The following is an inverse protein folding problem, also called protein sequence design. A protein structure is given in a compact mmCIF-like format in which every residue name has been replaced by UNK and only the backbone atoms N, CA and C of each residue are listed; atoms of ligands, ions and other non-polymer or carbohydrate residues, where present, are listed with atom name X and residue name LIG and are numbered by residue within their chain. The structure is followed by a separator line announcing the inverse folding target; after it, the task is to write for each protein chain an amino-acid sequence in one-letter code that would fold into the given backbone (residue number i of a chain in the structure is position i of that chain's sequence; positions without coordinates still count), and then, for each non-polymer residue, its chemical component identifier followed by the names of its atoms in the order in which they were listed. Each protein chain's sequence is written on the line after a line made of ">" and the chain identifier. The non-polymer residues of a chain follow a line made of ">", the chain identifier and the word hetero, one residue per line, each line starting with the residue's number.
data_IF_874391752283
#
_entry.id   IF_874391752283
#
_cell.length_a   1.000
_cell.length_b   1.000
_cell.length_c   1.000
_cell.angle_alpha   90.00
_cell.angle_beta   90.00
_cell.angle_gamma   90.00
#
_symmetry.space_group_name_H-M   'P 1'
#
loop_
_entity.id
_entity.type
_entity.pdbx_description
1 polymer ?
#
# COMPACT_ATOMS: atom_id res chain seq x y z
N UNK A 1 33.17 0.56 -58.84
CA UNK A 1 33.05 -0.85 -59.93
C UNK A 1 32.14 -1.66 -58.72
N UNK A 2 30.91 -1.25 -58.41
CA UNK A 2 29.29 -2.14 -59.24
C UNK A 2 29.72 -3.40 -60.02
N UNK A 3 28.93 -4.23 -59.27
CA UNK A 3 27.34 -4.64 -59.38
C UNK A 3 26.58 -5.04 -58.85
N UNK A 4 25.52 -4.99 -58.62
CA UNK A 4 24.24 -5.44 -58.33
C UNK A 4 23.88 -6.53 -58.69
N UNK A 5 23.01 -7.81 -57.84
CA UNK A 5 22.07 -8.22 -58.22
C UNK A 5 20.65 -9.32 -57.38
N UNK A 6 19.85 -8.42 -57.81
CA UNK A 6 18.61 -8.94 -57.78
C UNK A 6 18.63 -10.33 -58.50
N UNK A 7 17.82 -11.12 -58.18
CA UNK A 7 15.89 -11.38 -58.55
C UNK A 7 15.61 -12.90 -58.80
N UNK A 8 14.48 -13.11 -59.17
CA UNK A 8 13.32 -13.94 -57.89
C UNK A 8 12.47 -14.95 -58.85
N UNK A 9 11.89 -15.94 -57.89
CA UNK A 9 10.48 -16.72 -58.36
C UNK A 9 10.27 -17.37 -57.27
N UNK A 10 8.94 -17.18 -56.45
CA UNK A 10 7.72 -17.67 -57.17
C UNK A 10 7.00 -18.57 -57.00
N UNK A 11 6.08 -19.38 -57.18
CA UNK A 11 4.76 -18.84 -56.89
C UNK A 11 3.81 -19.58 -55.75
N UNK A 12 2.60 -18.86 -55.49
CA UNK A 12 1.17 -19.65 -55.39
C UNK A 12 1.41 -21.04 -54.51
N UNK A 13 0.49 -20.55 -53.44
CA UNK A 13 -1.15 -21.54 -53.34
C UNK A 13 -2.48 -20.51 -52.70
N UNK A 14 -3.13 -20.65 -52.97
CA UNK A 14 -4.71 -19.61 -52.96
C UNK A 14 -5.27 -20.41 -52.20
N UNK A 15 -6.22 -20.14 -51.54
CA UNK A 15 -8.20 -20.29 -51.34
C UNK A 15 -8.07 -21.32 -49.67
N UNK A 16 -8.52 -21.11 -49.04
CA UNK A 16 -9.43 -21.64 -49.13
C UNK A 16 -10.44 -20.15 -48.12
N UNK A 17 -11.78 -19.75 -48.33
CA UNK A 17 -12.47 -18.87 -47.70
C UNK A 17 -13.53 -19.91 -46.50
N UNK A 18 -13.65 -19.59 -45.47
CA UNK A 18 -14.59 -19.91 -44.93
C UNK A 18 -15.12 -18.76 -44.18
N UNK A 19 -16.25 -18.14 -44.14
CA UNK A 19 -17.15 -17.32 -43.73
C UNK A 19 -17.81 -18.09 -42.30
N UNK A 20 -17.84 -17.44 -41.03
CA UNK A 20 -18.73 -17.63 -39.87
C UNK A 20 -18.68 -16.90 -39.44
N UNK A 21 -20.01 -15.57 -39.63
CA UNK A 21 -20.68 -14.68 -38.33
C UNK A 21 -19.70 -13.93 -37.09
N UNK A 22 -20.78 -12.82 -37.37
CA UNK A 22 -20.24 -11.63 -36.38
C UNK A 22 -21.50 -12.24 -35.18
N UNK A 23 -20.76 -12.36 -33.95
CA UNK A 23 -21.61 -12.65 -32.47
C UNK A 23 -21.33 -10.88 -31.54
N UNK A 24 -22.35 -10.12 -32.13
CA UNK A 24 -22.54 -9.12 -31.26
C UNK A 24 -23.44 -9.57 -29.67
N UNK A 25 -22.39 -8.78 -28.95
CA UNK A 25 -23.35 -8.59 -27.56
C UNK A 25 -22.75 -8.88 -26.40
N UNK A 26 -21.23 -8.30 -26.20
CA UNK A 26 -20.56 -8.81 -25.06
C UNK A 26 -20.33 -7.76 -24.31
N UNK A 27 -20.41 -6.38 -24.42
CA UNK A 27 -20.01 -4.65 -23.66
C UNK A 27 -20.65 -4.26 -22.69
N UNK A 28 -21.79 -4.53 -22.35
CA UNK A 28 -22.42 -3.70 -21.36
C UNK A 28 -22.45 -3.76 -20.00
N UNK A 29 -22.65 -4.76 -19.88
CA UNK A 29 -22.45 -5.54 -17.99
C UNK A 29 -21.12 -5.99 -17.63
N UNK A 30 -19.98 -6.12 -18.33
CA UNK A 30 -18.57 -5.88 -17.39
C UNK A 30 -18.32 -4.80 -17.14
N UNK A 31 -18.35 -3.85 -17.61
CA UNK A 31 -18.36 -2.52 -17.68
C UNK A 31 -19.41 -1.56 -16.02
N UNK A 32 -20.44 -2.42 -16.03
CA UNK A 32 -21.36 -2.00 -14.45
C UNK A 32 -21.23 -3.00 -13.56
N UNK A 33 -20.30 -3.97 -13.78
CA UNK A 33 -19.41 -4.77 -12.71
C UNK A 33 -18.40 -3.79 -12.17
N UNK A 34 -17.71 -3.40 -13.00
CA UNK A 34 -16.18 -2.85 -12.75
C UNK A 34 -16.53 -1.78 -11.89
N UNK A 35 -17.18 -0.89 -12.58
CA UNK A 35 -18.09 0.35 -11.59
C UNK A 35 -18.75 0.28 -10.35
N UNK A 36 -19.54 -0.53 -9.79
CA UNK A 36 -20.26 -1.04 -8.62
C UNK A 36 -19.05 -1.00 -7.91
N UNK A 37 -17.73 -1.99 -8.09
CA UNK A 37 -16.35 -2.16 -7.31
C UNK A 37 -16.09 -1.58 -6.84
N UNK A 38 -16.06 -0.04 -7.52
CA UNK A 38 -15.02 0.82 -6.52
C UNK A 38 -15.88 1.73 -5.68
N UNK A 39 -17.14 1.79 -6.12
CA UNK A 39 -18.06 2.43 -5.36
C UNK A 39 -18.40 2.17 -4.08
N UNK A 40 -18.24 0.73 -3.96
CA UNK A 40 -18.32 -0.20 -2.85
C UNK A 40 -16.90 -0.44 -2.42
N UNK A 41 -15.69 -0.18 -2.74
CA UNK A 41 -14.18 -0.12 -2.04
C UNK A 41 -14.45 1.38 -1.33
N UNK A 42 -14.87 2.18 -1.42
CA UNK A 42 -15.00 3.10 -0.41
C UNK A 42 -16.20 3.43 0.18
N UNK A 43 -17.15 2.27 0.34
CA UNK A 43 -17.73 2.26 1.24
C UNK A 43 -17.57 1.24 2.59
N UNK A 44 -16.84 1.08 2.50
CA UNK A 44 -16.28 -0.45 3.93
C UNK A 44 -14.96 0.53 4.64
N UNK A 45 -14.70 1.78 4.00
CA UNK A 45 -13.92 2.34 5.29
C UNK A 45 -14.72 2.87 6.46
N UNK A 46 -13.94 1.70 7.29
CA UNK A 46 -14.31 2.32 9.32
C UNK A 46 -15.35 3.58 9.58
N UNK A 47 -16.53 3.12 9.92
CA UNK A 47 -16.98 4.56 10.24
C UNK A 47 -16.33 5.61 10.97
N UNK A 48 -16.22 6.79 10.27
CA UNK A 48 -15.79 7.83 11.17
C UNK A 48 -16.45 7.79 13.02
N UNK A 49 -15.75 7.81 13.49
CA UNK A 49 -15.96 7.75 15.17
C UNK A 49 -16.08 9.33 14.78
N UNK A 50 -17.71 10.05 15.69
CA UNK A 50 -17.86 11.14 15.81
C UNK A 50 -16.69 12.18 15.62
N UNK A 51 -16.03 12.72 14.68
CA UNK A 51 -14.92 13.67 14.61
C UNK A 51 -15.01 14.44 16.23
N UNK A 52 -14.42 13.70 17.23
CA UNK A 52 -13.66 14.27 17.98
C UNK A 52 -12.92 15.77 18.03
N UNK A 53 -12.88 16.83 18.58
CA UNK A 53 -12.15 18.01 17.94
C UNK A 53 -10.81 17.80 18.76
N UNK A 54 -9.85 18.70 17.48
CA UNK A 54 -8.89 18.34 17.32
C UNK A 54 -8.15 18.90 19.53
N UNK A 55 -7.27 17.76 19.29
CA UNK A 55 -6.68 18.48 21.04
C UNK A 55 -5.95 19.71 21.32
N UNK A 56 -5.55 20.04 19.83
CA UNK A 56 -4.70 20.99 19.88
C UNK A 56 -5.68 22.17 19.75
N UNK A 57 -6.20 22.49 18.02
CA UNK A 57 -6.66 23.72 17.14
C UNK A 57 -8.46 23.80 17.59
N UNK A 58 -9.04 22.70 18.25
CA UNK A 58 -10.02 22.71 18.87
C UNK A 58 -10.96 22.92 17.43
N UNK A 59 -10.61 22.49 16.28
CA UNK A 59 -11.31 22.33 15.00
C UNK A 59 -12.04 20.82 14.82
N UNK A 60 -13.00 20.93 14.05
CA UNK A 60 -14.02 19.68 13.77
C UNK A 60 -13.33 19.05 12.53
N UNK A 61 -12.65 19.79 11.76
CA UNK A 61 -12.14 19.23 10.02
C UNK A 61 -10.68 19.80 10.36
N UNK A 62 -9.83 18.99 9.37
CA UNK A 62 -8.76 19.32 9.32
C UNK A 62 -8.35 20.08 7.83
N UNK A 63 -7.52 21.19 8.29
CA UNK A 63 -7.36 21.85 6.86
C UNK A 63 -5.79 21.43 5.98
N UNK A 64 -5.25 22.58 4.86
CA UNK A 64 -4.31 21.80 4.41
C UNK A 64 -2.70 21.89 5.32
N UNK A 65 -3.12 22.69 6.29
CA UNK A 65 -1.34 23.24 7.14
C UNK A 65 -1.59 21.84 7.76
N UNK A 66 -3.07 21.53 8.97
CA UNK A 66 -2.88 20.21 9.61
C UNK A 66 -2.33 19.11 8.68
N UNK A 67 -2.77 19.16 7.28
CA UNK A 67 -2.41 17.27 6.23
C UNK A 67 -0.76 17.64 6.45
N UNK A 68 -0.23 18.76 5.93
CA UNK A 68 1.34 19.06 6.00
C UNK A 68 1.98 18.89 7.32
N UNK A 69 1.69 19.22 8.45
CA UNK A 69 1.98 18.97 9.54
C UNK A 69 2.17 17.35 9.98
N UNK A 70 0.94 16.95 9.52
CA UNK A 70 0.90 15.15 9.88
C UNK A 70 2.06 14.43 8.93
N UNK A 71 2.30 14.99 7.77
CA UNK A 71 3.46 14.38 6.67
C UNK A 71 4.51 14.82 7.31
N UNK A 72 4.87 15.80 8.07
CA UNK A 72 6.29 16.34 8.51
C UNK A 72 6.27 15.45 9.77
N UNK A 73 5.18 15.30 10.81
CA UNK A 73 5.88 13.95 12.05
C UNK A 73 5.83 12.59 11.34
N UNK A 74 5.07 12.55 10.05
CA UNK A 74 5.88 10.92 9.49
C UNK A 74 6.78 10.69 8.67
N UNK A 75 7.64 12.24 8.31
CA UNK A 75 8.68 12.44 7.97
C UNK A 75 9.87 12.36 8.77
N UNK A 76 9.55 12.98 9.86
CA UNK A 76 10.27 13.21 10.86
C UNK A 76 10.77 11.59 11.82
N UNK A 77 9.81 11.43 12.22
CA UNK A 77 9.44 10.44 13.38
C UNK A 77 8.80 9.15 13.49
N UNK A 78 8.24 9.13 12.26
CA UNK A 78 7.74 7.61 11.78
C UNK A 78 8.62 7.05 11.03
N UNK A 79 7.67 5.38 11.22
CA UNK A 79 8.61 4.24 10.41
C UNK A 79 7.49 3.84 9.66
N UNK A 80 8.54 3.79 8.08
CA UNK A 80 7.01 3.06 6.87
C UNK A 80 7.92 1.56 6.73
N UNK A 81 7.42 0.35 6.78
CA UNK A 81 8.05 -0.31 6.94
C UNK A 81 7.18 -1.78 6.25
N UNK A 82 7.51 -3.03 6.05
CA UNK A 82 6.77 -4.47 5.87
C UNK A 82 7.24 -4.81 6.81
N UNK A 83 6.15 -5.41 7.66
CA UNK A 83 6.60 -6.72 8.28
C UNK A 83 6.57 -7.78 8.17
N UNK A 84 7.62 -8.53 8.22
CA UNK A 84 7.31 -10.23 7.74
C UNK A 84 7.26 -10.71 9.35
N UNK A 85 6.16 -11.49 9.19
CA UNK A 85 6.04 -12.71 9.91
C UNK A 85 6.56 -14.02 9.51
N UNK A 86 7.23 -14.70 10.37
CA UNK A 86 7.53 -15.67 10.08
C UNK A 86 6.91 -16.79 11.04
N UNK A 87 6.63 -18.39 10.42
CA UNK A 87 6.24 -18.79 11.49
C UNK A 87 6.82 -20.26 12.10
N UNK A 88 6.93 -21.03 12.87
CA UNK A 88 8.00 -22.17 13.20
C UNK A 88 8.16 -23.12 12.22
N UNK A 89 9.54 -23.23 12.33
CA UNK A 89 9.97 -24.18 11.08
C UNK A 89 8.79 -25.47 10.82
N UNK A 90 8.50 -26.23 12.24
CA UNK A 90 7.26 -26.96 11.54
C UNK A 90 6.38 -26.89 10.99
N UNK A 91 5.98 -25.22 11.13
CA UNK A 91 4.56 -25.29 9.99
C UNK A 91 4.46 -24.98 8.74
N UNK A 92 3.97 -25.54 8.05
CA UNK A 92 4.27 -25.55 6.45
C UNK A 92 3.80 -24.22 5.47
N UNK A 93 3.37 -23.11 7.03
CA UNK A 93 3.04 -21.96 6.46
C UNK A 93 4.16 -20.91 5.63
N UNK A 94 3.88 -20.43 4.65
CA UNK A 94 4.80 -19.07 4.07
C UNK A 94 4.79 -17.92 5.14
N UNK A 95 5.94 -17.23 5.51
CA UNK A 95 5.88 -16.02 5.87
C UNK A 95 4.67 -15.01 5.22
N UNK A 96 4.24 -14.35 6.23
CA UNK A 96 3.26 -13.39 5.58
C UNK A 96 4.06 -11.56 5.99
N UNK A 97 3.40 -11.09 4.88
CA UNK A 97 4.04 -9.60 4.92
C UNK A 97 3.09 -8.71 4.98
N UNK A 98 3.11 -7.62 5.96
CA UNK A 98 1.94 -6.87 6.40
C UNK A 98 2.92 -5.49 6.41
N UNK A 99 2.05 -4.59 6.07
CA UNK A 99 2.49 -2.76 6.14
C UNK A 99 2.28 -2.25 7.25
N UNK A 100 2.91 -1.64 8.12
CA UNK A 100 3.01 -0.67 8.80
C UNK A 100 3.57 0.77 8.91
N UNK A 101 2.34 1.28 9.31
CA UNK A 101 3.43 2.45 9.92
C UNK A 101 3.21 2.74 11.56
N UNK A 102 4.25 3.26 11.75
CA UNK A 102 4.32 3.31 13.63
C UNK A 102 5.50 4.57 14.16
N UNK A 103 4.56 5.41 14.94
CA UNK A 103 4.88 6.53 15.09
C UNK A 103 5.48 6.59 17.26
N UNK A 104 6.64 6.99 17.33
CA UNK A 104 6.78 6.67 18.52
C UNK A 104 7.00 8.33 19.11
N UNK A 105 6.27 8.35 20.63
CA UNK A 105 6.27 9.82 20.76
C UNK A 105 6.37 9.85 22.27
N UNK A 106 6.64 10.95 22.76
CA UNK A 106 6.81 11.04 24.44
C UNK A 106 5.39 11.59 24.39
N UNK A 107 4.58 12.33 23.78
CA UNK A 107 3.52 13.17 24.08
C UNK A 107 2.36 12.44 23.70
N UNK A 108 1.69 11.59 24.23
CA UNK A 108 0.16 11.27 23.98
C UNK A 108 -0.76 12.05 22.84
N UNK A 109 -0.81 12.85 23.66
CA UNK A 109 -1.58 14.42 22.60
C UNK A 109 -1.28 14.48 21.26
N UNK A 110 0.29 14.52 20.99
CA UNK A 110 0.16 14.50 19.82
C UNK A 110 0.44 13.51 18.47
N UNK A 111 0.01 12.16 19.22
CA UNK A 111 -0.26 10.94 18.46
C UNK A 111 -1.65 11.12 18.15
N UNK A 112 -2.31 11.56 19.09
CA UNK A 112 -4.00 11.69 19.28
C UNK A 112 -4.31 12.59 18.58
N UNK A 113 -3.90 13.70 17.72
CA UNK A 113 -3.52 14.78 17.32
C UNK A 113 -3.44 14.46 15.53
N UNK A 114 -2.26 13.65 15.37
CA UNK A 114 -2.28 12.98 14.26
C UNK A 114 -3.17 11.68 13.36
N UNK A 115 -3.27 11.29 14.71
CA UNK A 115 -4.75 10.30 14.54
C UNK A 115 -6.20 11.47 13.82
N UNK A 116 -6.14 12.48 14.63
CA UNK A 116 -7.51 13.06 13.98
C UNK A 116 -7.27 13.52 12.81
N UNK A 117 -6.28 14.11 12.25
CA UNK A 117 -5.47 14.77 10.78
C UNK A 117 -5.91 14.12 9.95
N UNK A 118 -5.47 12.49 10.12
CA UNK A 118 -5.36 11.34 9.06
C UNK A 118 -6.80 10.83 9.15
N UNK A 119 -7.86 11.11 10.27
CA UNK A 119 -8.83 10.81 10.08
C UNK A 119 -8.98 9.15 10.25
N UNK A 120 -8.19 8.55 10.22
CA UNK A 120 -7.44 6.79 10.36
C UNK A 120 -7.26 6.80 11.87
N UNK A 121 -8.04 5.25 12.13
CA UNK A 121 -7.88 4.92 14.17
C UNK A 121 -6.66 4.07 13.54
N UNK A 122 -5.77 4.46 14.53
CA UNK A 122 -4.72 3.80 14.77
C UNK A 122 -4.71 3.05 16.55
N UNK A 123 -3.82 2.93 16.90
CA UNK A 123 -3.41 1.86 17.87
C UNK A 123 -2.37 2.59 18.84
N UNK A 124 -2.68 3.13 19.63
CA UNK A 124 -1.78 4.04 20.74
C UNK A 124 -1.90 3.18 21.81
N UNK A 125 -0.59 2.47 21.77
CA UNK A 125 0.53 1.73 23.15
C UNK A 125 1.47 2.29 23.92
N UNK A 126 0.93 1.83 25.16
CA UNK A 126 1.87 2.51 26.41
C UNK A 126 2.92 1.34 26.73
N UNK A 127 3.86 1.47 26.70
CA UNK A 127 4.72 0.26 27.34
C UNK A 127 4.88 0.46 28.41
N UNK A 128 5.05 -1.05 29.43
CA UNK A 128 5.95 -1.07 31.10
C UNK A 128 6.91 0.16 31.18
N UNK A 129 7.09 1.12 31.65
CA UNK A 129 7.88 1.74 32.13
C UNK A 129 8.77 0.97 32.79
N UNK A 130 10.23 0.69 32.30
CA UNK A 130 11.39 -0.02 32.77
C UNK A 130 11.95 1.07 33.87
N UNK A 131 12.54 0.66 34.88
CA UNK A 131 13.71 1.24 35.97
C UNK A 131 14.51 2.02 34.99
N UNK A 132 15.14 1.54 33.68
CA UNK A 132 16.28 2.49 32.60
C UNK A 132 15.70 3.68 31.87
N UNK A 133 14.13 3.78 31.88
CA UNK A 133 13.66 4.81 31.33
C UNK A 133 13.55 5.75 31.72
N UNK A 134 13.98 7.24 31.29
CA UNK A 134 13.98 8.50 32.08
C UNK A 134 12.27 8.95 31.45
N UNK A 135 11.21 8.73 30.53
CA UNK A 135 10.23 8.94 30.15
C UNK A 135 9.10 7.94 29.82
N UNK A 136 8.16 8.17 29.77
CA UNK A 136 7.32 7.23 29.02
C UNK A 136 7.08 7.80 27.91
N UNK A 137 7.27 6.16 26.69
CA UNK A 137 7.38 6.47 25.16
C UNK A 137 5.81 5.53 24.74
N UNK A 138 5.43 6.64 23.99
CA UNK A 138 4.07 6.12 23.39
C UNK A 138 4.26 5.45 22.05
N UNK A 139 3.02 4.39 21.50
CA UNK A 139 3.73 4.04 20.30
C UNK A 139 2.25 4.05 19.69
N UNK A 140 2.45 4.88 18.48
CA UNK A 140 0.65 4.85 17.31
C UNK A 140 1.39 3.84 16.02
N UNK A 141 0.35 2.80 16.06
CA UNK A 141 0.88 1.91 15.31
C UNK A 141 -0.32 1.45 14.32
N UNK A 142 -0.44 1.59 13.01
CA UNK A 142 -0.98 1.51 11.79
C UNK A 142 -0.50 0.27 11.13
N UNK A 143 -1.54 -0.96 10.90
CA UNK A 143 -1.22 -1.75 9.89
C UNK A 143 -2.52 -3.01 8.90
N UNK A 144 -1.66 -3.07 7.73
CA UNK A 144 -1.66 -3.54 6.88
C UNK A 144 -2.99 -2.08 5.99
N UNK A 145 -4.42 -2.33 5.86
CA UNK A 145 -5.37 -2.04 5.15
C UNK A 145 -5.35 -0.17 5.88
N UNK A 146 -5.27 0.05 6.99
CA UNK A 146 -4.95 1.35 7.83
C UNK A 146 -3.71 2.51 7.09
N UNK A 147 -2.51 1.36 7.18
CA UNK A 147 -1.04 1.91 6.92
C UNK A 147 -1.80 2.20 6.03
N UNK A 148 -2.01 1.55 4.51
CA UNK A 148 -2.38 1.81 3.09
C UNK A 148 -2.76 3.19 3.01
N UNK A 149 -4.06 3.54 3.83
CA UNK A 149 -4.74 4.60 4.32
C UNK A 149 -3.94 6.01 3.99
N UNK A 150 -3.20 5.72 5.66
CA UNK A 150 -2.24 6.82 6.30
C UNK A 150 -1.34 7.51 4.95
N UNK A 151 -0.78 6.28 4.63
CA UNK A 151 0.58 6.43 3.19
C UNK A 151 -0.19 7.42 2.33
N UNK A 152 -1.45 6.68 1.57
CA UNK A 152 -1.61 7.31 0.30
C UNK A 152 -2.48 8.86 0.62
N UNK A 153 -3.19 9.05 1.93
CA UNK A 153 -3.87 9.86 2.74
C UNK A 153 -2.61 11.03 2.50
N UNK A 154 -1.45 10.97 2.69
CA UNK A 154 -0.27 11.81 3.16
C UNK A 154 0.79 11.54 1.80
N UNK A 155 0.64 11.19 1.02
CA UNK A 155 1.35 10.61 0.01
C UNK A 155 2.12 12.11 -1.18
N UNK A 156 1.06 12.97 -1.15
CA UNK A 156 1.41 14.12 -2.02
C UNK A 156 1.94 15.22 -0.73
N UNK A 157 2.07 14.96 0.19
CA UNK A 157 2.82 16.31 1.43
C UNK A 157 3.87 15.10 2.06
N UNK A 158 4.43 14.41 2.10
CA UNK A 158 5.25 13.37 1.80
C UNK A 158 6.96 13.75 1.06
N UNK A 159 7.63 14.26 2.30
CA UNK A 159 8.77 15.10 1.39
C UNK A 159 9.98 13.39 1.72
N UNK A 160 10.46 13.13 2.45
CA UNK A 160 11.50 12.74 2.83
C UNK A 160 11.19 10.51 2.70
N UNK A 161 10.32 10.67 3.08
CA UNK A 161 9.69 9.45 3.16
C UNK A 161 8.76 8.77 1.69
N UNK A 162 9.16 10.28 0.82
CA UNK A 162 8.15 10.00 -0.47
C UNK A 162 8.55 8.37 -1.10
N UNK A 163 9.85 8.14 -1.35
CA UNK A 163 10.20 7.28 -2.09
C UNK A 163 9.81 5.92 -1.32
N UNK A 164 9.60 5.70 -0.18
CA UNK A 164 8.62 4.65 0.83
C UNK A 164 7.51 4.68 0.06
N UNK A 165 6.67 5.80 0.30
CA UNK A 165 5.37 5.30 0.18
C UNK A 165 5.64 4.78 -1.52
N UNK A 166 5.84 5.52 -2.28
CA UNK A 166 5.77 5.13 -3.87
C UNK A 166 6.01 3.83 -3.58
N UNK A 167 7.28 3.14 -3.15
CA UNK A 167 7.10 1.63 -2.81
C UNK A 167 6.22 1.01 -2.58
N UNK A 168 5.17 1.26 -1.31
CA UNK A 168 4.35 0.72 -0.81
C UNK A 168 3.38 0.75 -1.74
N UNK A 169 2.86 1.97 -2.92
CA UNK A 169 1.89 1.82 -3.44
C UNK A 169 1.66 0.47 -4.90
N UNK A 170 3.24 0.54 -4.88
CA UNK A 170 3.73 -0.42 -6.03
C UNK A 170 3.58 -1.87 -5.61
N UNK A 171 3.86 -2.04 -3.78
CA UNK A 171 3.72 -3.11 -3.25
C UNK A 171 2.16 -3.71 -3.00
N UNK A 172 1.17 -2.89 -2.91
CA UNK A 172 0.14 -2.91 -2.77
C UNK A 172 -0.97 -2.92 -4.08
N UNK A 173 -0.56 -2.63 -5.50
CA UNK A 173 -0.80 -2.93 -6.56
C UNK A 173 -0.37 -4.25 -7.06
N UNK A 174 0.95 -4.85 -6.87
CA UNK A 174 2.07 -5.49 -7.71
C UNK A 174 1.78 -6.81 -6.89
N UNK A 175 1.26 -7.11 -5.56
CA UNK A 175 1.36 -7.99 -4.59
C UNK A 175 0.00 -8.84 -4.01
N UNK A 176 -1.28 -8.06 -4.49
CA UNK A 176 -2.31 -8.87 -4.40
C UNK A 176 -2.72 -9.29 -2.73
N UNK A 177 -2.06 -8.04 -2.10
CA UNK A 177 -2.06 -7.95 -0.67
C UNK A 177 -3.38 -8.36 0.23
N UNK A 178 -4.06 -7.87 -0.70
CA UNK A 178 -5.46 -8.17 -0.16
C UNK A 178 -6.54 -9.44 -0.12
N UNK A 179 -5.78 -10.42 -1.44
CA UNK A 179 -6.19 -11.57 -1.35
C UNK A 179 -5.78 -12.90 -0.25
N UNK A 180 -6.95 -13.46 0.19
CA UNK A 180 -6.90 -14.39 0.96
C UNK A 180 -6.17 -15.33 0.25
N UNK A 181 -4.92 -15.90 0.02
CA UNK A 181 -4.72 -16.77 -0.45
C UNK A 181 -5.63 -18.41 -0.14
N UNK A 182 -6.10 -19.34 -1.40
CA UNK A 182 -6.87 -20.06 -1.24
C UNK A 182 -5.96 -21.65 -0.47
N UNK A 183 -6.32 -22.58 -0.68
CA UNK A 183 -5.65 -24.20 0.32
C UNK A 183 -4.30 -24.01 -0.38
N UNK A 184 -3.61 -23.96 -1.58
CA UNK A 184 -2.61 -23.82 -2.61
C UNK A 184 -1.65 -22.94 -2.25
N UNK A 185 -2.45 -21.54 -1.82
CA UNK A 185 -1.50 -20.35 -1.15
C UNK A 185 -1.31 -19.15 -2.78
N UNK A 186 -1.12 -18.11 -2.59
CA UNK A 186 -0.58 -17.55 -3.75
C UNK A 186 0.60 -18.04 -4.42
N UNK A 187 0.75 -17.83 -5.77
CA UNK A 187 1.98 -18.23 -6.60
C UNK A 187 3.15 -17.89 -6.43
N UNK A 188 4.25 -18.59 -6.62
CA UNK A 188 5.72 -18.33 -5.77
C UNK A 188 6.11 -17.08 -6.66
N UNK A 189 5.89 -16.62 -7.72
CA UNK A 189 6.49 -15.10 -8.17
C UNK A 189 5.57 -13.97 -7.28
N UNK A 190 4.60 -14.62 -6.42
CA UNK A 190 3.70 -13.18 -5.57
C UNK A 190 4.84 -13.30 -4.39
N UNK A 191 5.27 -14.40 -3.76
CA UNK A 191 5.93 -14.61 -2.61
C UNK A 191 7.72 -13.41 -2.99
N UNK A 192 7.93 -14.24 -4.03
CA UNK A 192 9.25 -13.65 -4.45
C UNK A 192 9.31 -11.74 -4.86
N UNK A 193 8.18 -11.44 -5.27
CA UNK A 193 7.76 -10.10 -5.17
C UNK A 193 7.50 -9.37 -3.91
N UNK A 194 6.87 -10.02 -3.03
CA UNK A 194 6.60 -9.61 -1.40
C UNK A 194 7.60 -9.62 -0.69
N UNK A 195 8.89 -10.42 -0.40
CA UNK A 195 10.06 -10.67 -0.50
C UNK A 195 10.95 -9.22 -0.82
N UNK A 196 11.00 -8.97 -2.40
CA UNK A 196 11.48 -7.90 -2.97
C UNK A 196 11.17 -6.66 -2.36
N UNK A 197 10.16 -6.19 -1.92
CA UNK A 197 9.30 -5.00 -1.70
C UNK A 197 9.78 -5.28 -0.24
N UNK A 198 9.62 -6.15 0.58
CA UNK A 198 10.02 -6.05 2.02
C UNK A 198 11.52 -5.26 1.92
N UNK A 199 12.49 -6.04 1.08
CA UNK A 199 13.66 -5.92 0.72
C UNK A 199 14.57 -4.36 0.81
N UNK A 200 13.44 -4.06 -0.32
CA UNK A 200 13.46 -2.69 -0.74
C UNK A 200 13.08 -1.50 -0.30
N UNK A 201 12.17 -1.75 0.43
CA UNK A 201 11.55 -0.36 1.97
C UNK A 201 12.49 -0.67 2.75
N UNK A 202 13.46 -1.87 3.47
CA UNK A 202 14.43 -1.90 4.54
C UNK A 202 15.63 -1.46 4.00
N UNK A 203 15.96 -1.30 2.36
CA UNK A 203 17.09 -0.61 2.13
C UNK A 203 17.06 1.10 2.26
N UNK A 204 16.06 1.47 1.47
CA UNK A 204 15.43 2.62 1.81
C UNK A 204 15.47 3.29 3.48
N UNK A 205 15.15 2.30 4.33
CA UNK A 205 15.03 2.93 5.66
C UNK A 205 16.69 3.06 6.48
N UNK A 206 17.48 2.21 6.12
CA UNK A 206 19.25 2.35 6.01
C UNK A 206 19.88 3.53 4.77
N UNK A 207 18.55 4.20 4.25
CA UNK A 207 19.86 4.73 3.23
C UNK A 207 20.70 4.61 2.22
N UNK A 208 20.07 2.95 2.14
CA UNK A 208 20.99 2.19 0.79
C UNK A 208 21.29 2.36 -0.48
N UNK A 209 19.66 3.09 -0.54
CA UNK A 209 18.70 3.25 -1.64
C UNK A 209 18.63 4.38 -2.69
#
# INVERSE_FOLDING_TARGET
>A
MSFSAVDPCSPFRQMDQGACAPTHERSTSQARAAARTVDQMMAVTTMRTPFAMSPYSKRTIPNEADVGWAAGILDGEGCIHIACQTFPATSKRRPNYRLRVHIAQTSRTLLEEFEWVVGICGTITQPEVTNKQRRVCYSLSYDGLSAFAVVEFLFEHLRRKRPHALEVKNFRRECDIHTHPGPDGHPPEVWQRREWYYKRIRALNRGDA
#
